data_IF_968123684100
#
_entry.id   IF_968123684100
#
_cell.length_a   1.000
_cell.length_b   1.000
_cell.length_c   1.000
_cell.angle_alpha   90.00
_cell.angle_beta   90.00
_cell.angle_gamma   90.00
#
_symmetry.space_group_name_H-M   'P 1'
#
loop_
_entity.id
_entity.type
_entity.pdbx_description
1 polymer ?
#
# COMPACT_ATOMS: atom_id res chain seq x y z
N UNK A 1 21.81 -4.51 66.00
CA UNK A 1 20.47 -4.36 65.67
C UNK A 1 20.66 -3.11 64.61
N UNK A 2 20.55 -3.64 63.10
CA UNK A 2 20.16 -2.42 62.47
C UNK A 2 19.76 -3.13 60.98
N UNK A 3 18.61 -3.55 60.61
CA UNK A 3 18.54 -4.27 59.32
C UNK A 3 18.31 -3.46 58.13
N UNK A 4 18.93 -3.77 56.96
CA UNK A 4 18.08 -3.48 55.91
C UNK A 4 18.68 -4.38 54.30
N UNK A 5 17.50 -4.97 53.98
CA UNK A 5 17.98 -5.97 52.49
C UNK A 5 17.84 -5.26 51.09
N UNK A 6 18.54 -5.20 50.23
CA UNK A 6 18.43 -5.22 48.81
C UNK A 6 19.84 -5.29 48.13
N UNK A 7 19.76 -5.83 47.12
CA UNK A 7 18.95 -5.83 46.35
C UNK A 7 18.90 -6.77 45.10
N UNK A 8 18.59 -8.14 44.32
CA UNK A 8 18.19 -8.47 43.47
C UNK A 8 18.94 -7.62 42.10
N UNK A 9 20.00 -7.72 41.66
CA UNK A 9 20.41 -7.07 40.04
C UNK A 9 20.02 -8.26 38.95
N UNK A 10 20.11 -7.93 37.91
CA UNK A 10 20.18 -8.14 36.66
C UNK A 10 18.51 -8.65 35.83
N UNK A 11 17.21 -8.42 35.89
CA UNK A 11 16.69 -8.00 34.59
C UNK A 11 17.28 -7.88 33.75
N UNK A 12 17.44 -9.51 32.60
CA UNK A 12 18.06 -8.81 31.28
C UNK A 12 16.97 -8.22 30.48
N UNK A 13 17.36 -7.25 29.68
CA UNK A 13 16.35 -6.46 28.75
C UNK A 13 16.24 -7.56 27.97
N UNK A 14 15.66 -8.39 26.92
CA UNK A 14 14.96 -9.56 26.07
C UNK A 14 13.81 -8.76 25.54
N UNK A 15 13.75 -8.35 24.32
CA UNK A 15 12.25 -8.29 23.47
C UNK A 15 11.89 -6.99 23.38
N UNK A 16 12.30 -5.91 22.95
CA UNK A 16 12.23 -4.73 22.13
C UNK A 16 11.96 -4.67 21.33
N UNK A 17 11.53 -5.48 19.93
CA UNK A 17 11.59 -5.14 18.49
C UNK A 17 9.94 -5.82 18.07
N UNK A 18 9.12 -5.11 18.53
CA UNK A 18 7.41 -4.93 17.99
C UNK A 18 7.38 -3.69 17.46
N UNK A 19 8.24 -2.99 16.66
CA UNK A 19 8.18 -1.86 16.12
C UNK A 19 8.55 -1.30 14.65
N UNK A 20 8.74 -2.03 14.00
CA UNK A 20 9.45 -1.70 12.63
C UNK A 20 8.57 -2.03 11.62
N UNK A 21 7.59 -2.45 11.49
CA UNK A 21 6.84 -2.68 10.41
C UNK A 21 5.47 -2.32 9.96
N UNK A 22 5.02 -0.72 10.72
CA UNK A 22 3.81 0.03 10.24
C UNK A 22 4.45 1.43 9.71
N UNK A 23 5.70 1.71 9.50
CA UNK A 23 5.84 3.28 9.54
C UNK A 23 6.58 2.93 7.70
N UNK A 24 6.36 2.21 7.16
CA UNK A 24 7.05 2.32 5.57
C UNK A 24 5.76 1.96 4.17
N UNK A 25 4.35 1.98 4.88
CA UNK A 25 3.19 2.23 3.81
C UNK A 25 3.05 3.43 3.47
N UNK A 26 3.62 3.04 1.60
CA UNK A 26 3.35 4.49 0.93
C UNK A 26 1.72 5.09 1.56
N UNK A 27 1.85 6.36 1.67
CA UNK A 27 0.58 7.24 1.83
C UNK A 27 -0.83 6.45 1.11
N UNK A 28 -1.57 5.75 1.63
CA UNK A 28 -2.57 5.35 0.80
C UNK A 28 -3.72 5.73 0.14
N UNK A 29 -3.18 6.66 -0.27
CA UNK A 29 -4.60 8.29 -1.38
C UNK A 29 -3.49 9.74 -1.16
N UNK A 30 -2.62 9.59 -1.63
CA UNK A 30 -1.72 10.56 -2.09
C UNK A 30 -1.38 10.13 -3.74
N UNK A 31 -2.12 10.44 -4.91
CA UNK A 31 -1.81 9.67 -5.96
C UNK A 31 -2.98 8.86 -6.00
N UNK A 32 -4.51 8.23 -5.67
CA UNK A 32 -5.41 7.27 -5.96
C UNK A 32 -6.69 8.64 -6.43
N UNK A 33 -7.02 7.84 -7.72
CA UNK A 33 -7.85 8.14 -8.38
C UNK A 33 -8.93 6.78 -8.39
N UNK A 34 -10.01 7.24 -7.50
CA UNK A 34 -11.36 5.80 -7.96
C UNK A 34 -11.99 6.37 -9.31
N UNK A 35 -12.05 5.37 -10.42
CA UNK A 35 -12.45 5.12 -11.86
C UNK A 35 -13.68 4.63 -12.04
N UNK A 36 -14.01 3.61 -10.71
CA UNK A 36 -15.86 2.76 -11.20
C UNK A 36 -15.83 2.53 -9.29
N UNK A 37 -16.96 2.00 -8.89
CA UNK A 37 -17.13 1.36 -7.43
C UNK A 37 -16.12 0.47 -7.26
N UNK A 38 -15.65 0.69 -6.37
CA UNK A 38 -14.51 -0.77 -5.63
C UNK A 38 -13.14 -0.97 -6.82
N UNK A 39 -13.09 0.22 -7.47
CA UNK A 39 -11.99 0.28 -8.73
C UNK A 39 -10.90 1.49 -8.07
N UNK A 40 -9.49 0.97 -7.98
CA UNK A 40 -9.18 2.34 -7.55
C UNK A 40 -7.55 2.26 -8.99
N UNK A 41 -6.80 3.24 -9.24
CA UNK A 41 -5.43 3.64 -9.59
C UNK A 41 -4.81 4.37 -9.01
N UNK A 42 -4.01 4.04 -8.35
CA UNK A 42 -2.53 4.57 -7.87
C UNK A 42 -1.90 4.85 -8.37
N UNK A 43 -0.77 6.06 -8.02
CA UNK A 43 0.25 6.28 -8.61
C UNK A 43 1.65 6.66 -7.88
N UNK A 44 2.71 6.02 -7.58
CA UNK A 44 3.66 5.94 -7.15
C UNK A 44 4.65 7.49 -7.77
N UNK A 45 5.39 8.11 -6.83
CA UNK A 45 6.37 9.27 -6.79
C UNK A 45 6.89 9.00 -8.66
N UNK A 46 6.91 9.86 -9.03
CA UNK A 46 7.67 9.90 -10.28
C UNK A 46 8.86 9.88 -10.38
N UNK A 47 9.61 9.29 -11.11
CA UNK A 47 11.14 8.41 -10.78
C UNK A 47 11.87 9.85 -11.71
N UNK A 48 13.28 9.58 -11.53
CA UNK A 48 13.98 11.04 -12.68
C UNK A 48 13.72 10.67 -14.02
N UNK A 49 13.98 9.40 -14.40
CA UNK A 49 13.09 9.35 -15.95
C UNK A 49 11.99 10.18 -16.70
N UNK A 50 11.27 10.18 -15.79
CA UNK A 50 10.13 10.66 -15.60
C UNK A 50 8.51 9.24 -15.86
N UNK A 51 8.97 8.40 -15.76
CA UNK A 51 7.79 7.14 -15.35
C UNK A 51 7.62 6.76 -14.11
N UNK A 52 6.43 6.67 -14.27
CA UNK A 52 5.92 5.95 -12.77
C UNK A 52 5.59 4.71 -12.57
N UNK A 53 5.46 4.04 -11.23
CA UNK A 53 4.65 2.88 -10.85
C UNK A 53 3.07 3.23 -11.05
N UNK A 54 2.18 2.39 -11.60
CA UNK A 54 0.83 2.84 -10.88
C UNK A 54 0.41 1.18 -10.66
N UNK A 55 -0.29 1.63 -9.69
CA UNK A 55 -1.32 -0.07 -9.28
C UNK A 55 -2.57 0.50 -9.78
N UNK A 56 -3.05 -0.94 -10.39
CA UNK A 56 -4.77 -1.20 -10.36
C UNK A 56 -5.72 -1.58 -9.48
N UNK A 57 -6.25 -1.17 -8.42
CA UNK A 57 -6.70 -2.21 -7.64
C UNK A 57 -8.31 -2.19 -7.84
N UNK A 58 -8.48 -3.50 -8.47
CA UNK A 58 -9.97 -4.18 -8.78
C UNK A 58 -10.74 -5.25 -8.03
N UNK A 59 -12.26 -4.75 -7.77
CA UNK A 59 -12.64 -5.99 -7.03
C UNK A 59 -11.91 -7.45 -7.14
N UNK A 60 -12.18 -7.95 -5.92
CA UNK A 60 -12.11 -9.56 -5.93
C UNK A 60 -13.43 -10.01 -6.65
N UNK A 61 -14.58 -9.94 -6.82
CA UNK A 61 -15.93 -10.27 -7.48
C UNK A 61 -16.44 -9.63 -8.08
N UNK A 62 -17.89 -9.80 -8.83
CA UNK A 62 -18.80 -9.33 -9.98
C UNK A 62 -19.00 -8.51 -8.72
N UNK A 63 -19.73 -7.40 -9.14
CA UNK A 63 -20.43 -6.25 -8.22
C UNK A 63 -22.33 -6.61 -8.55
N UNK A 64 -23.09 -6.37 -7.78
CA UNK A 64 -24.54 -6.43 -7.57
C UNK A 64 -24.88 -5.79 -6.64
N UNK A 65 -25.93 -4.83 -7.34
CA UNK A 65 -26.69 -4.32 -6.24
C UNK A 65 -25.41 -3.41 -5.13
N UNK A 66 -24.38 -2.90 -5.47
CA UNK A 66 -23.78 -2.01 -4.92
C UNK A 66 -22.64 -2.93 -4.04
N UNK A 67 -22.10 -4.08 -4.18
CA UNK A 67 -22.14 -5.06 -3.14
C UNK A 67 -20.82 -5.83 -3.78
N UNK A 68 -19.66 -6.00 -3.99
CA UNK A 68 -18.58 -7.29 -4.17
C UNK A 68 -19.47 -8.77 -3.76
N UNK A 69 -19.71 -9.71 -4.78
CA UNK A 69 -20.43 -10.76 -4.25
C UNK A 69 -18.90 -11.74 -3.89
N UNK A 70 -18.80 -12.70 -2.91
CA UNK A 70 -18.12 -13.67 -2.47
C UNK A 70 -17.09 -12.73 -1.34
N UNK A 71 -16.14 -13.73 -1.58
CA UNK A 71 -14.93 -13.14 -0.21
C UNK A 71 -13.20 -13.50 -0.96
N UNK A 72 -14.07 -12.94 -2.36
CA UNK A 72 -12.36 -13.10 -2.98
C UNK A 72 -11.75 -11.86 -2.35
N UNK A 73 -10.50 -11.92 -1.32
CA UNK A 73 -10.07 -10.46 -1.76
C UNK A 73 -9.38 -9.18 -2.91
N UNK A 74 -9.64 -7.79 -2.92
CA UNK A 74 -9.21 -7.40 -4.20
C UNK A 74 -7.62 -7.75 -4.88
N UNK A 75 -7.54 -7.44 -6.30
CA UNK A 75 -6.61 -8.01 -6.85
C UNK A 75 -5.98 -6.57 -7.25
N UNK A 76 -4.97 -6.99 -7.30
CA UNK A 76 -3.82 -5.42 -7.26
C UNK A 76 -3.15 -6.14 -8.64
N UNK A 77 -3.02 -5.05 -9.40
CA UNK A 77 -1.91 -5.02 -10.55
C UNK A 77 -1.13 -4.36 -10.78
N UNK A 78 -0.01 -4.03 -10.77
CA UNK A 78 0.91 -2.72 -11.11
C UNK A 78 1.52 -3.07 -12.10
N UNK A 79 1.81 -1.68 -12.92
CA UNK A 79 2.66 -1.80 -13.74
C UNK A 79 3.21 -0.22 -13.38
N UNK A 80 4.52 -0.11 -14.85
CA UNK A 80 5.20 0.46 -14.89
C UNK A 80 4.85 1.02 -16.23
N UNK A 81 4.78 2.59 -15.64
CA UNK A 81 4.14 3.79 -16.87
C UNK A 81 5.50 4.66 -17.38
N UNK A 82 5.70 4.68 -18.81
CA UNK A 82 6.88 5.18 -19.30
C UNK A 82 5.85 6.08 -20.32
N UNK A 83 5.50 7.46 -19.87
CA UNK A 83 4.82 8.57 -20.99
C UNK A 83 5.53 8.66 -22.44
N UNK A 84 6.86 7.65 -22.71
CA UNK A 84 7.65 8.21 -23.86
C UNK A 84 7.38 7.17 -24.59
N UNK A 85 6.93 5.76 -24.20
CA UNK A 85 6.44 5.40 -24.95
C UNK A 85 5.10 4.95 -25.06
N UNK A 86 4.55 4.45 -26.66
CA UNK A 86 3.12 4.85 -26.68
C UNK A 86 2.18 3.84 -25.39
N UNK A 87 0.98 4.03 -25.37
CA UNK A 87 0.15 3.64 -24.02
C UNK A 87 -0.22 2.48 -24.49
N UNK A 88 0.30 1.72 -23.24
CA UNK A 88 -0.28 0.03 -23.37
C UNK A 88 -1.93 -0.44 -23.69
N UNK A 89 -2.13 -1.21 -24.18
CA UNK A 89 -3.87 -1.65 -24.94
C UNK A 89 -4.47 -2.39 -23.61
N UNK A 90 -3.36 -2.83 -22.56
CA UNK A 90 -4.26 -3.18 -21.45
C UNK A 90 -4.73 -1.61 -20.58
N UNK A 91 -6.15 -1.95 -19.22
CA UNK A 91 -6.46 -0.64 -18.93
C UNK A 91 -5.63 -0.56 -17.59
N UNK A 92 -4.15 0.03 -18.17
CA UNK A 92 -3.09 0.82 -17.09
C UNK A 92 -4.21 2.30 -16.81
N UNK A 93 -5.43 2.64 -17.18
CA UNK A 93 -6.26 3.86 -16.28
C UNK A 93 -5.79 5.12 -17.33
N UNK A 94 -5.85 5.91 -16.81
CA UNK A 94 -5.71 7.88 -17.09
C UNK A 94 -4.43 7.65 -17.57
N UNK A 95 -4.28 8.77 -18.69
CA UNK A 95 -2.66 8.94 -19.69
C UNK A 95 -2.05 9.86 -18.97
N UNK A 96 -1.99 10.24 -17.44
CA UNK A 96 -1.74 11.37 -16.57
C UNK A 96 -1.56 10.57 -15.03
N UNK A 97 -0.45 11.08 -14.73
CA UNK A 97 -0.40 10.47 -13.44
C UNK A 97 -1.04 11.48 -12.43
N UNK A 98 -1.50 10.28 -11.03
CA UNK A 98 -2.51 10.88 -10.22
C UNK A 98 -1.65 11.48 -9.18
N UNK A 99 -1.69 12.64 -8.84
CA UNK A 99 -0.88 13.61 -7.72
C UNK A 99 -1.81 13.13 -6.13
#
# INVERSE_FOLDING_TARGET
MKSVMAGLAASAMVGGLVGVGVGLAPAASAGCQSTAPFESYCDFPVQPNGSWQRCHEQPGGPISDGRVLGEAAPLEECFRVDPSLPWPDNDVGPHYHID
#
